data_IF_113424130956
#
_entry.id   IF_113424130956
#
_cell.length_a   1.000
_cell.length_b   1.000
_cell.length_c   1.000
_cell.angle_alpha   90.00
_cell.angle_beta   90.00
_cell.angle_gamma   90.00
#
_symmetry.space_group_name_H-M   'P 1'
#
loop_
_entity.id
_entity.type
_entity.pdbx_description
1 polymer ?
#
# COMPACT_ATOMS: atom_id res chain seq x y z
N UNK A 1 -28.77 -31.39 2.74
CA UNK A 1 -28.25 -30.08 2.32
C UNK A 1 -26.91 -29.19 2.92
N UNK A 2 -25.77 -29.88 3.33
CA UNK A 2 -24.64 -29.37 4.15
C UNK A 2 -23.46 -30.38 3.46
N UNK A 3 -23.04 -30.43 2.36
CA UNK A 3 -22.57 -31.10 1.50
C UNK A 3 -21.32 -30.37 0.08
N UNK A 4 -22.37 -29.08 -0.13
CA UNK A 4 -21.56 -28.02 -1.48
C UNK A 4 -21.31 -26.77 -1.29
N UNK A 5 -20.40 -26.27 0.61
CA UNK A 5 -19.82 -25.31 0.43
C UNK A 5 -18.30 -25.92 0.47
N UNK A 6 -18.22 -27.21 0.82
CA UNK A 6 -16.77 -27.26 0.98
C UNK A 6 -15.77 -27.63 -0.06
N UNK A 7 -16.57 -27.23 -1.39
CA UNK A 7 -16.07 -27.72 -2.52
C UNK A 7 -15.35 -26.22 -3.55
N UNK A 8 -15.04 -25.21 -2.36
CA UNK A 8 -14.96 -23.37 -2.71
C UNK A 8 -13.05 -23.32 -2.87
N UNK A 9 -12.52 -24.26 -1.71
CA UNK A 9 -11.26 -23.78 -1.39
C UNK A 9 -10.18 -24.60 -2.72
N UNK A 10 -10.21 -25.84 -2.24
CA UNK A 10 -9.95 -27.16 -2.88
C UNK A 10 -9.64 -27.53 -4.27
N UNK A 11 -11.16 -26.98 -4.69
CA UNK A 11 -11.54 -26.88 -6.14
C UNK A 11 -11.24 -25.64 -7.21
N UNK A 12 -10.84 -24.35 -6.07
CA UNK A 12 -10.28 -22.80 -6.53
C UNK A 12 -8.93 -23.50 -7.32
N UNK A 13 -7.88 -24.19 -6.79
CA UNK A 13 -6.77 -24.13 -7.01
C UNK A 13 -7.25 -25.31 -8.16
N UNK A 14 -7.41 -26.54 -7.94
CA UNK A 14 -7.81 -27.30 -8.94
C UNK A 14 -8.67 -26.97 -10.36
N UNK A 15 -9.42 -26.29 -10.23
CA UNK A 15 -9.74 -25.65 -11.44
C UNK A 15 -9.45 -24.34 -12.31
N UNK A 16 -8.25 -24.03 -11.18
CA UNK A 16 -7.32 -22.78 -11.68
C UNK A 16 -6.16 -23.98 -12.96
N UNK A 17 -6.76 -25.18 -13.11
CA UNK A 17 -5.89 -25.52 -14.16
C UNK A 17 -6.43 -25.03 -15.39
N UNK A 18 -8.08 -24.41 -15.89
CA UNK A 18 -8.64 -24.46 -16.81
C UNK A 18 -9.59 -23.38 -17.03
N UNK A 19 -9.35 -22.26 -16.74
CA UNK A 19 -10.66 -21.49 -17.11
C UNK A 19 -9.26 -20.31 -16.97
N UNK A 20 -8.79 -19.76 -18.13
CA UNK A 20 -7.57 -19.20 -18.68
C UNK A 20 -8.42 -17.46 -18.31
N UNK A 21 -7.89 -16.74 -17.23
CA UNK A 21 -8.18 -15.73 -16.47
C UNK A 21 -7.86 -14.58 -17.81
N UNK A 22 -9.12 -13.38 -18.23
CA UNK A 22 -8.33 -12.95 -19.42
C UNK A 22 -7.33 -11.79 -18.70
N UNK A 23 -6.22 -12.12 -19.30
CA UNK A 23 -4.90 -11.25 -19.67
C UNK A 23 -5.08 -9.93 -19.88
N UNK A 24 -5.01 -9.25 -18.84
CA UNK A 24 -4.89 -7.62 -18.68
C UNK A 24 -3.68 -7.00 -19.45
N UNK A 25 -3.98 -5.95 -19.99
CA UNK A 25 -2.84 -4.74 -20.01
C UNK A 25 -2.68 -4.33 -19.25
N UNK A 26 -1.40 -3.84 -18.80
CA UNK A 26 -0.50 -3.76 -17.60
C UNK A 26 -1.01 -2.33 -17.66
N UNK A 27 -0.65 -1.31 -16.38
CA UNK A 27 -1.59 -0.22 -16.27
C UNK A 27 -3.16 -0.37 -15.64
N UNK A 28 -3.58 -1.46 -16.20
CA UNK A 28 -5.30 -1.54 -15.69
C UNK A 28 -5.14 -1.79 -14.40
N UNK A 29 -4.71 -2.11 -13.52
CA UNK A 29 -4.56 -2.23 -12.19
C UNK A 29 -4.64 -0.88 -11.44
N UNK A 30 -3.63 0.00 -12.01
CA UNK A 30 -3.19 1.38 -11.84
C UNK A 30 -4.72 2.26 -11.75
N UNK A 31 -4.89 2.15 -13.14
CA UNK A 31 -6.44 2.76 -13.50
C UNK A 31 -7.43 2.79 -12.67
N UNK A 32 -7.71 1.47 -12.07
CA UNK A 32 -8.73 1.48 -11.10
C UNK A 32 -8.81 1.60 -10.26
N UNK A 33 -7.28 1.62 -9.06
CA UNK A 33 -7.67 1.84 -8.21
C UNK A 33 -6.94 3.64 -8.30
N UNK A 34 -6.70 4.15 -9.13
CA UNK A 34 -6.14 5.54 -9.23
C UNK A 34 -8.02 6.90 -9.13
N UNK A 35 -8.96 5.93 -9.38
CA UNK A 35 -10.43 6.45 -9.62
C UNK A 35 -10.51 7.23 -8.14
N UNK A 36 -11.08 8.93 -8.08
CA UNK A 36 -10.91 9.54 -6.84
C UNK A 36 -12.26 9.18 -6.02
N UNK A 37 -12.52 8.42 -5.82
CA UNK A 37 -13.62 7.73 -4.78
C UNK A 37 -13.17 7.77 -3.49
N UNK A 38 -14.10 7.92 -2.60
CA UNK A 38 -13.72 8.22 -1.16
C UNK A 38 -13.69 6.65 -0.54
N UNK A 39 -12.81 5.89 -0.02
CA UNK A 39 -12.69 5.23 0.83
C UNK A 39 -13.28 5.93 2.12
N UNK A 40 -12.23 6.69 2.98
CA UNK A 40 -12.70 7.71 4.18
C UNK A 40 -12.52 9.09 4.28
N UNK A 41 -13.28 9.67 5.32
CA UNK A 41 -12.98 10.94 5.13
C UNK A 41 -12.61 11.30 6.72
N UNK A 42 -10.98 11.89 6.62
CA UNK A 42 -10.10 12.25 7.71
C UNK A 42 -11.39 13.39 8.89
N UNK A 43 -11.84 12.71 10.10
CA UNK A 43 -12.09 13.70 10.90
C UNK A 43 -11.98 15.18 11.11
N UNK A 44 -13.23 16.13 11.20
CA UNK A 44 -12.55 17.34 11.30
C UNK A 44 -12.11 18.35 9.97
N UNK A 45 -12.31 17.38 9.00
CA UNK A 45 -12.07 17.55 7.78
C UNK A 45 -12.86 18.49 6.96
N UNK A 46 -12.55 19.28 5.80
CA UNK A 46 -13.89 19.78 4.88
C UNK A 46 -15.18 19.03 5.01
N UNK A 47 -14.17 18.12 4.01
CA UNK A 47 -15.03 16.58 3.85
C UNK A 47 -15.98 16.07 4.65
N UNK A 48 -15.69 16.34 6.02
CA UNK A 48 -16.78 15.69 7.37
C UNK A 48 -17.47 17.05 7.08
N UNK A 49 -17.39 18.29 7.19
CA UNK A 49 -18.24 19.35 7.27
C UNK A 49 -19.40 19.32 6.50
N UNK A 50 -19.35 19.23 5.16
CA UNK A 50 -19.72 19.56 3.94
C UNK A 50 -20.42 18.15 4.35
N UNK A 51 -20.49 16.72 5.01
CA UNK A 51 -21.11 15.56 4.59
C UNK A 51 -21.13 14.82 3.48
N UNK A 52 -19.63 14.73 2.99
CA UNK A 52 -18.96 13.67 2.28
C UNK A 52 -18.66 12.08 2.82
N UNK A 53 -18.65 11.20 1.68
CA UNK A 53 -19.48 10.05 3.05
C UNK A 53 -18.11 8.89 1.96
N UNK A 54 -17.84 7.80 2.48
CA UNK A 54 -17.07 6.30 1.65
C UNK A 54 -17.89 6.02 0.75
N UNK A 55 -17.60 6.19 -0.57
CA UNK A 55 -18.15 5.72 -1.84
C UNK A 55 -18.51 6.70 -2.52
N UNK A 56 -18.53 8.08 -2.37
CA UNK A 56 -18.21 9.16 -2.77
C UNK A 56 -17.49 9.17 -4.13
N UNK A 57 -17.67 9.72 -5.44
CA UNK A 57 -16.95 9.46 -6.54
C UNK A 57 -16.48 11.14 -6.66
N UNK A 58 -15.93 11.95 -6.52
CA UNK A 58 -15.26 13.04 -6.97
C UNK A 58 -15.51 13.31 -8.33
N UNK A 59 -16.16 13.78 -9.25
CA UNK A 59 -16.47 14.55 -10.58
C UNK A 59 -15.89 15.84 -10.92
N UNK A 60 -16.11 16.50 -10.03
CA UNK A 60 -15.30 17.55 -10.62
C UNK A 60 -15.04 18.83 -9.30
N UNK A 61 -13.59 19.74 -9.74
CA UNK A 61 -13.44 20.60 -8.43
C UNK A 61 -13.01 21.68 -8.76
N UNK A 62 -14.04 22.84 -8.22
CA UNK A 62 -14.26 24.14 -8.88
C UNK A 62 -14.27 24.32 -10.20
N UNK A 63 -15.32 23.46 -10.90
CA UNK A 63 -15.58 23.58 -12.18
C UNK A 63 -14.83 22.85 -13.07
N UNK A 64 -13.90 22.24 -12.41
CA UNK A 64 -13.03 21.24 -13.47
C UNK A 64 -13.31 19.84 -13.49
N UNK A 65 -13.65 19.20 -14.23
CA UNK A 65 -13.74 17.40 -14.24
C UNK A 65 -12.27 16.84 -14.25
N UNK A 66 -12.72 15.92 -12.87
CA UNK A 66 -11.60 14.85 -12.22
C UNK A 66 -12.34 13.61 -12.49
N UNK A 67 -10.90 13.22 -13.08
CA UNK A 67 -11.37 11.40 -13.30
C UNK A 67 -10.58 10.80 -12.32
N UNK A 68 -9.16 11.21 -11.80
CA UNK A 68 -8.05 10.43 -11.45
C UNK A 68 -7.94 11.32 -9.72
N UNK A 69 -7.10 10.42 -8.68
CA UNK A 69 -6.79 11.15 -8.07
C UNK A 69 -5.94 12.29 -8.30
N UNK A 70 -5.51 12.00 -8.98
CA UNK A 70 -4.05 13.10 -9.38
C UNK A 70 -4.73 14.21 -10.00
N UNK A 71 -5.58 14.18 -10.90
CA UNK A 71 -6.75 15.69 -11.14
C UNK A 71 -7.22 16.51 -9.68
N UNK A 72 -7.44 15.64 -8.92
CA UNK A 72 -8.33 16.04 -7.69
C UNK A 72 -6.91 17.10 -7.56
N UNK A 73 -5.89 16.50 -6.68
CA UNK A 73 -4.48 16.98 -6.30
C UNK A 73 -4.42 18.51 -6.99
N UNK A 74 -4.08 18.04 -8.53
CA UNK A 74 -3.71 19.37 -9.43
C UNK A 74 -5.02 20.51 -9.18
N UNK A 75 -6.50 19.70 -9.57
CA UNK A 75 -7.27 20.88 -9.20
C UNK A 75 -7.58 21.67 -7.75
N UNK A 76 -7.35 20.69 -6.59
CA UNK A 76 -6.64 21.49 -5.37
C UNK A 76 -6.02 22.17 -5.16
N UNK A 77 -5.01 22.49 -5.68
CA UNK A 77 -3.64 22.85 -5.80
C UNK A 77 -4.03 24.30 -6.92
N UNK A 78 -4.37 23.83 -7.96
CA UNK A 78 -4.53 25.40 -8.73
C UNK A 78 -5.60 26.08 -8.29
N UNK A 79 -6.43 25.94 -7.22
CA UNK A 79 -7.55 26.48 -6.54
C UNK A 79 -7.02 27.15 -5.67
N UNK A 80 -5.68 26.90 -4.93
CA UNK A 80 -5.40 28.31 -3.65
C UNK A 80 -5.10 29.59 -4.49
N UNK A 81 -5.59 30.04 -3.43
CA UNK A 81 -5.49 31.55 -3.75
C UNK A 81 -6.75 32.21 -4.33
N UNK A 82 -8.15 31.33 -5.27
CA UNK A 82 -8.88 31.60 -5.16
C UNK A 82 -10.18 32.14 -3.99
N UNK A 83 -10.99 33.35 -3.89
CA UNK A 83 -11.72 33.73 -3.44
C UNK A 83 -13.18 33.57 -3.10
N UNK A 84 -13.39 32.97 -1.57
CA UNK A 84 -14.63 32.59 -1.27
C UNK A 84 -14.55 31.08 -1.64
N UNK A 85 -15.89 30.15 -1.61
CA UNK A 85 -15.87 29.08 -1.63
C UNK A 85 -16.51 28.79 -2.87
N UNK A 86 -16.08 27.40 -3.53
CA UNK A 86 -15.81 27.11 -4.74
C UNK A 86 -16.32 25.46 -5.06
N UNK A 87 -17.29 25.09 -5.96
CA UNK A 87 -18.68 23.92 -6.46
C UNK A 87 -16.90 22.60 -6.02
N UNK A 88 -17.88 21.98 -5.41
CA UNK A 88 -17.32 20.57 -6.12
C UNK A 88 -18.64 19.66 -5.88
N UNK A 89 -18.81 18.68 -7.13
CA UNK A 89 -19.58 18.05 -7.19
C UNK A 89 -18.80 16.65 -7.63
N UNK A 90 -20.06 15.39 -6.51
CA UNK A 90 -19.78 14.04 -6.63
C UNK A 90 -20.94 13.12 -6.95
N UNK A 91 -20.48 11.89 -7.68
CA UNK A 91 -21.42 10.72 -7.33
C UNK A 91 -21.54 9.97 -6.53
N UNK A 92 -22.88 10.18 -6.06
CA UNK A 92 -23.48 9.48 -4.59
C UNK A 92 -23.74 8.14 -4.86
N UNK A 93 -24.25 6.87 -5.33
CA UNK A 93 -24.58 5.97 -5.86
C UNK A 93 -25.19 6.44 -7.39
N UNK A 94 -26.51 6.95 -7.42
CA UNK A 94 -27.23 7.39 -9.00
C UNK A 94 -27.01 8.96 -9.17
N UNK A 95 -26.50 9.38 -8.30
CA UNK A 95 -26.88 11.19 -7.89
C UNK A 95 -25.75 11.94 -7.72
N UNK A 96 -25.88 12.75 -8.82
CA UNK A 96 -24.95 14.03 -8.24
C UNK A 96 -25.42 15.10 -7.64
N UNK A 97 -24.46 14.92 -6.21
CA UNK A 97 -24.33 16.19 -5.61
C UNK A 97 -23.40 17.25 -5.47
N UNK A 98 -23.78 18.49 -5.26
CA UNK A 98 -22.74 19.61 -5.51
C UNK A 98 -22.89 19.85 -4.16
N UNK A 99 -21.76 20.13 -3.78
CA UNK A 99 -20.86 21.23 -2.52
C UNK A 99 -20.52 22.21 -2.66
N UNK A 100 -20.51 22.90 -1.54
CA UNK A 100 -19.83 24.57 -1.81
C UNK A 100 -18.50 24.32 -0.52
N UNK A 101 -16.93 24.12 -0.92
CA UNK A 101 -16.15 24.32 -0.21
C UNK A 101 -15.31 25.42 -0.53
N UNK A 102 -14.24 25.54 0.44
CA UNK A 102 -13.16 26.10 0.56
C UNK A 102 -12.05 25.42 -0.36
N UNK A 103 -11.00 26.08 -0.67
CA UNK A 103 -10.28 25.82 -1.82
C UNK A 103 -8.73 24.79 -1.32
N UNK A 104 -8.28 24.35 -1.24
CA UNK A 104 -7.41 23.27 -0.90
C UNK A 104 -8.27 22.08 -0.52
N UNK A 105 -7.12 21.07 0.50
CA UNK A 105 -7.78 19.44 0.86
C UNK A 105 -9.53 19.40 1.32
N UNK A 106 -10.02 18.44 0.80
CA UNK A 106 -11.08 18.15 1.36
C UNK A 106 -10.87 16.90 2.76
N UNK A 107 -9.95 16.43 2.33
CA UNK A 107 -9.40 15.34 3.37
C UNK A 107 -10.30 13.99 3.05
N UNK A 108 -10.73 13.88 2.20
CA UNK A 108 -10.97 12.48 1.35
C UNK A 108 -10.00 11.24 1.64
N UNK A 109 -9.68 10.43 2.05
CA UNK A 109 -8.72 9.60 1.33
C UNK A 109 -9.33 8.54 0.52
N UNK A 110 -8.31 8.87 -0.69
CA UNK A 110 -9.08 7.87 -1.99
C UNK A 110 -8.70 6.56 -1.77
N UNK A 111 -9.72 5.58 -2.28
CA UNK A 111 -9.84 4.37 -2.27
C UNK A 111 -8.32 3.77 -2.61
N UNK A 112 -7.47 4.41 -3.24
CA UNK A 112 -5.98 3.86 -3.02
C UNK A 112 -5.20 3.78 -2.14
N UNK A 113 -5.80 4.43 -1.10
CA UNK A 113 -5.04 4.04 0.46
C UNK A 113 -5.49 3.19 1.23
N UNK A 114 -6.29 2.38 0.68
CA UNK A 114 -6.99 1.06 0.87
C UNK A 114 -5.01 -0.05 1.00
N UNK A 115 -5.01 0.25 -0.28
CA UNK A 115 -3.74 -0.69 -1.25
C UNK A 115 -2.64 -0.18 -0.67
N UNK A 116 -2.09 0.51 0.37
CA UNK A 116 -0.53 0.95 1.00
C UNK A 116 0.76 0.47 0.32
N UNK A 117 0.55 -1.04 -0.39
CA UNK A 117 1.69 -1.67 -0.40
C UNK A 117 2.18 -1.43 -2.21
N UNK A 118 2.47 -0.60 -2.04
CA UNK A 118 3.20 -0.47 -4.05
C UNK A 118 3.63 -1.61 -4.56
N UNK A 119 4.64 -2.60 -3.92
CA UNK A 119 5.23 -3.55 -4.70
C UNK A 119 3.80 -4.43 -4.75
N UNK A 120 3.02 -5.02 -4.31
CA UNK A 120 1.86 -5.68 -3.93
C UNK A 120 1.32 -5.37 -5.07
N UNK A 121 1.00 -4.03 -5.61
CA UNK A 121 -0.08 -3.71 -6.63
C UNK A 121 1.07 -3.84 -8.17
N UNK A 122 2.02 -3.31 -7.63
CA UNK A 122 3.23 -3.99 -9.18
C UNK A 122 2.59 -5.35 -9.32
N UNK A 123 2.95 -6.04 -8.39
CA UNK A 123 3.11 -7.25 -8.78
C UNK A 123 1.54 -8.41 -9.15
N UNK A 124 0.60 -7.65 -8.53
CA UNK A 124 -1.16 -8.08 -8.93
C UNK A 124 -1.00 -7.44 -10.78
N UNK A 125 -0.82 -6.36 -10.75
CA UNK A 125 -0.81 -5.86 -12.46
C UNK A 125 0.11 -6.87 -13.16
N UNK A 126 1.49 -7.29 -13.17
CA UNK A 126 1.98 -7.89 -13.46
C UNK A 126 1.38 -9.86 -13.81
N UNK A 127 1.34 -10.15 -12.96
CA UNK A 127 0.44 -11.36 -12.92
C UNK A 127 -0.80 -11.41 -13.21
N UNK A 128 -1.97 -10.52 -13.08
CA UNK A 128 -3.07 -10.04 -14.44
C UNK A 128 -2.63 -10.04 -15.71
N UNK A 129 -1.43 -9.54 -15.82
CA UNK A 129 -1.00 -9.58 -17.57
C UNK A 129 -0.12 -10.95 -17.91
N UNK A 130 0.23 -12.34 -16.62
CA UNK A 130 0.49 -13.57 -17.20
C UNK A 130 -0.60 -13.85 -17.12
N UNK A 131 -1.81 -13.45 -17.03
CA UNK A 131 -3.05 -14.65 -16.86
C UNK A 131 -2.88 -15.41 -15.52
N UNK A 132 -1.75 -14.72 -14.18
CA UNK A 132 -1.93 -15.46 -13.36
C UNK A 132 -2.82 -15.55 -12.35
N UNK A 133 -3.12 -16.66 -11.40
CA UNK A 133 -4.17 -15.64 -10.29
C UNK A 133 -3.51 -14.94 -9.19
N UNK A 134 -3.91 -14.09 -8.16
CA UNK A 134 -3.50 -12.71 -7.91
C UNK A 134 -4.28 -12.93 -6.84
N UNK A 135 -3.90 -12.21 -5.86
CA UNK A 135 -5.00 -11.92 -4.54
C UNK A 135 -3.57 -10.79 -3.80
N UNK A 136 -4.12 -9.28 -4.03
CA UNK A 136 -3.47 -8.05 -3.22
C UNK A 136 -2.78 -8.74 -1.62
N UNK A 137 -3.70 -8.65 -1.02
CA UNK A 137 -3.46 -8.96 0.74
C UNK A 137 -2.52 -10.47 0.68
N UNK A 138 -1.91 -11.34 0.15
CA UNK A 138 -1.31 -11.98 -0.06
C UNK A 138 -0.18 -11.81 -0.25
N UNK A 139 0.39 -10.93 -1.93
CA UNK A 139 1.19 -10.00 -2.57
C UNK A 139 1.47 -9.23 -1.37
N UNK A 140 1.24 -8.51 -0.62
CA UNK A 140 1.21 -7.63 0.20
C UNK A 140 1.93 -8.87 1.39
N UNK A 141 1.54 -9.30 2.15
CA UNK A 141 2.24 -10.07 3.16
C UNK A 141 3.41 -11.36 2.59
N UNK A 142 3.76 -11.35 1.30
CA UNK A 142 4.61 -11.75 0.83
C UNK A 142 5.76 -11.12 0.78
N UNK A 143 5.10 -9.43 0.45
CA UNK A 143 6.49 -8.54 0.11
C UNK A 143 6.60 -7.97 1.75
N UNK A 144 6.03 -8.34 2.39
CA UNK A 144 6.54 -8.34 4.22
C UNK A 144 5.50 -6.54 4.75
N UNK A 145 5.35 -6.16 3.45
CA UNK A 145 4.32 -4.71 3.65
C UNK A 145 3.38 -4.94 4.56
N UNK A 146 2.65 -5.76 4.94
CA UNK A 146 1.58 -5.40 5.92
C UNK A 146 1.47 -6.43 6.90
N UNK A 147 2.84 -6.46 7.10
CA UNK A 147 2.68 -7.75 8.43
C UNK A 147 3.64 -7.17 9.42
N UNK A 148 4.69 -5.77 9.05
CA UNK A 148 5.88 -5.38 9.14
C UNK A 148 5.60 -3.48 9.23
N UNK A 149 5.55 -2.48 10.37
CA UNK A 149 5.69 -1.37 10.02
C UNK A 149 6.95 -1.33 10.02
N UNK A 150 7.58 -0.24 9.24
CA UNK A 150 8.24 0.32 8.90
C UNK A 150 8.84 1.98 8.42
N UNK A 151 9.74 2.94 9.01
CA UNK A 151 9.79 3.85 9.10
C UNK A 151 11.19 4.53 8.28
N UNK A 152 11.32 5.51 8.22
CA UNK A 152 12.76 6.14 8.40
C UNK A 152 12.54 7.68 8.24
N UNK A 153 13.24 8.20 9.01
CA UNK A 153 13.20 9.50 10.14
C UNK A 153 13.42 10.32 9.03
N UNK A 154 14.18 10.73 7.78
CA UNK A 154 14.57 11.85 6.80
C UNK A 154 13.64 11.95 5.86
N UNK A 155 12.71 10.87 6.13
CA UNK A 155 11.60 10.67 4.70
C UNK A 155 10.20 11.33 4.92
N UNK A 156 9.24 11.54 4.34
CA UNK A 156 7.74 12.42 4.76
C UNK A 156 7.24 10.79 5.72
N UNK A 157 6.82 10.93 6.89
CA UNK A 157 6.62 10.81 7.55
C UNK A 157 5.26 10.03 7.10
N UNK A 158 4.47 10.98 6.27
CA UNK A 158 3.24 10.41 5.54
C UNK A 158 2.58 8.91 4.66
N UNK A 159 3.61 8.34 5.16
CA UNK A 159 3.70 7.02 3.97
C UNK A 159 4.71 6.68 3.88
N UNK A 160 5.20 6.17 5.33
CA UNK A 160 5.86 4.82 5.63
C UNK A 160 5.51 3.42 6.06
N UNK A 161 5.70 3.05 4.79
CA UNK A 161 5.65 1.50 4.57
C UNK A 161 6.09 0.91 3.26
N UNK A 162 7.20 0.15 3.19
CA UNK A 162 7.83 -0.66 1.44
C UNK A 162 9.33 -0.11 1.39
N UNK A 163 10.29 0.42 2.57
CA UNK A 163 11.28 0.64 2.37
C UNK A 163 12.27 -0.60 2.32
N UNK A 164 11.63 -1.91 2.69
CA UNK A 164 12.81 -3.30 2.60
C UNK A 164 11.73 -4.72 1.78
N UNK A 165 11.07 -4.34 0.87
CA UNK A 165 10.24 -4.73 -0.06
C UNK A 165 11.09 -5.31 -0.93
N UNK A 166 11.83 -4.91 -1.38
CA UNK A 166 12.51 -5.37 -2.69
C UNK A 166 13.75 -6.69 -2.37
N UNK A 167 13.70 -6.65 -0.95
CA UNK A 167 14.88 -8.02 -0.49
C UNK A 167 14.07 -9.15 -0.26
N UNK A 168 12.82 -9.10 -0.51
CA UNK A 168 11.93 -10.34 -0.16
C UNK A 168 11.64 -10.57 -1.83
N UNK A 169 11.91 -10.04 -2.98
CA UNK A 169 11.70 -10.47 -4.24
C UNK A 169 11.64 -11.71 -4.63
N UNK A 170 13.30 -11.71 -4.53
CA UNK A 170 14.06 -13.85 -4.89
C UNK A 170 13.20 -14.48 -4.37
N UNK A 171 12.67 -14.04 -2.45
CA UNK A 171 11.67 -15.36 -2.32
C UNK A 171 10.55 -15.57 -2.86
N UNK A 172 10.09 -14.60 -2.88
CA UNK A 172 8.87 -14.01 -3.37
C UNK A 172 8.38 -14.98 -5.10
N UNK A 173 9.37 -15.26 -5.92
CA UNK A 173 9.58 -15.14 -7.02
C UNK A 173 9.35 -17.07 -6.86
N UNK A 174 9.55 -17.76 -6.14
CA UNK A 174 9.66 -19.29 -5.95
C UNK A 174 7.91 -19.43 -5.09
N UNK A 175 7.10 -17.87 -4.97
CA UNK A 175 5.96 -18.33 -4.11
C UNK A 175 4.46 -17.93 -5.29
N UNK A 176 4.94 -16.70 -5.92
CA UNK A 176 3.98 -16.19 -6.74
C UNK A 176 4.31 -16.35 -8.02
N UNK A 177 4.89 -17.49 -8.42
CA UNK A 177 4.95 -18.22 -10.07
C UNK A 177 6.18 -16.88 -10.82
N UNK A 178 6.43 -16.51 -10.36
CA UNK A 178 7.76 -15.56 -10.76
C UNK A 178 8.82 -15.55 -10.77
N UNK A 179 9.78 -15.33 -11.45
CA UNK A 179 11.21 -15.25 -11.58
C UNK A 179 12.07 -13.95 -11.16
N UNK A 180 12.56 -13.66 -10.63
CA UNK A 180 13.10 -12.27 -10.13
C UNK A 180 14.08 -12.16 -10.36
N UNK A 181 14.91 -11.76 -11.20
CA UNK A 181 16.28 -11.19 -11.40
C UNK A 181 16.65 -9.17 -10.97
N UNK A 182 17.47 -8.92 -10.35
CA UNK A 182 17.94 -8.06 -10.02
C UNK A 182 18.74 -7.46 -10.93
N UNK A 183 18.77 -6.46 -11.41
CA UNK A 183 19.84 -5.93 -12.63
C UNK A 183 20.41 -4.59 -11.90
N UNK A 184 21.72 -4.88 -12.13
CA UNK A 184 22.68 -3.29 -11.40
C UNK A 184 22.54 -2.48 -11.84
N UNK A 185 21.89 -1.35 -11.04
CA UNK A 185 21.86 0.50 -11.04
C UNK A 185 22.58 0.58 -11.52
N UNK A 186 23.46 1.31 -13.00
CA UNK A 186 24.92 1.78 -12.89
C UNK A 186 24.75 3.46 -13.02
N UNK A 187 23.60 3.86 -12.92
CA UNK A 187 22.93 5.09 -12.72
C UNK A 187 23.27 5.45 -14.41
N UNK A 188 23.19 4.73 -15.16
CA UNK A 188 23.39 5.47 -16.86
C UNK A 188 22.17 5.47 -17.39
N UNK A 189 21.59 4.12 -16.57
CA UNK A 189 19.80 3.47 -17.25
C UNK A 189 20.31 2.91 -18.53
N UNK A 190 21.73 2.42 -18.87
CA UNK A 190 22.28 1.73 -19.74
C UNK A 190 21.37 0.11 -19.84
N UNK A 191 21.58 -0.27 -18.56
CA UNK A 191 20.99 -1.87 -18.71
C UNK A 191 19.85 -1.75 -18.64
N UNK A 192 18.53 -1.19 -18.10
CA UNK A 192 17.10 -0.87 -17.88
C UNK A 192 16.80 -0.30 -19.95
N UNK A 193 17.45 0.46 -20.48
CA UNK A 193 17.39 0.82 -21.99
C UNK A 193 18.12 -0.60 -22.73
N UNK A 194 18.17 -1.32 -22.14
CA UNK A 194 19.06 -3.02 -22.99
C UNK A 194 17.57 -3.75 -22.99
N UNK A 195 17.09 -4.15 -21.91
CA UNK A 195 16.30 -4.59 -21.34
C UNK A 195 14.81 -4.05 -22.15
N UNK A 196 14.27 -2.80 -21.97
CA UNK A 196 13.27 -2.30 -22.89
C UNK A 196 13.58 -2.02 -24.34
N UNK A 197 14.93 -1.88 -25.05
CA UNK A 197 14.66 -2.60 -26.24
C UNK A 197 14.43 -4.07 -26.66
N UNK A 198 14.21 -4.68 -26.12
CA UNK A 198 14.15 -6.17 -25.82
C UNK A 198 12.74 -7.32 -25.54
N UNK A 199 11.81 -5.90 -25.95
CA UNK A 199 10.27 -6.28 -25.62
C UNK A 199 9.82 -7.57 -25.53
N UNK A 200 10.33 -8.55 -27.10
CA UNK A 200 9.66 -9.99 -27.26
C UNK A 200 10.61 -10.58 -26.62
N UNK A 201 10.52 -10.65 -25.03
CA UNK A 201 11.10 -11.83 -24.38
C UNK A 201 10.06 -12.61 -23.60
N UNK A 202 8.83 -11.71 -23.37
CA UNK A 202 7.81 -12.13 -22.78
C UNK A 202 8.62 -11.47 -20.58
N UNK A 203 9.29 -10.64 -21.00
CA UNK A 203 9.81 -10.34 -19.17
C UNK A 203 9.20 -8.80 -19.04
N UNK A 204 8.84 -8.88 -18.14
CA UNK A 204 8.32 -7.18 -17.81
C UNK A 204 9.54 -6.69 -16.41
N UNK A 205 9.73 -5.18 -16.60
CA UNK A 205 10.09 -4.66 -15.77
C UNK A 205 10.00 -4.14 -14.60
N UNK A 206 10.25 -4.43 -13.55
CA UNK A 206 9.79 -3.52 -12.20
C UNK A 206 10.76 -2.96 -11.76
N UNK A 207 10.05 -1.45 -11.29
CA UNK A 207 11.16 -0.33 -10.71
C UNK A 207 10.68 0.16 -9.32
N UNK A 208 11.78 -0.04 -8.46
CA UNK A 208 11.49 0.93 -7.30
C UNK A 208 12.02 2.35 -7.27
N UNK A 209 11.44 3.17 -6.69
CA UNK A 209 11.65 4.60 -6.99
C UNK A 209 12.06 5.04 -8.27
N UNK A 210 11.96 6.64 -8.38
CA UNK A 210 12.41 7.63 -9.78
C UNK A 210 11.25 7.65 -10.32
N UNK A 211 9.52 7.74 -9.45
CA UNK A 211 8.66 8.08 -9.90
C UNK A 211 8.65 9.87 -9.56
N UNK A 212 7.28 10.30 -10.40
CA UNK A 212 7.46 11.53 -9.80
C UNK A 212 6.23 12.04 -8.57
N UNK A 213 6.79 13.33 -7.64
CA UNK A 213 5.94 13.77 -6.77
C UNK A 213 6.15 12.64 -5.43
N UNK A 214 5.09 12.63 -5.12
CA UNK A 214 5.16 11.29 -3.42
C UNK A 214 5.05 9.92 -3.46
N UNK A 215 4.88 9.92 -5.49
CA UNK A 215 5.64 8.33 -5.81
C UNK A 215 6.82 7.90 -5.38
N UNK A 216 7.95 8.99 -5.28
CA UNK A 216 9.23 9.09 -5.46
C UNK A 216 10.31 7.80 -4.83
N UNK A 217 9.40 7.13 -3.53
CA UNK A 217 9.64 5.65 -3.14
C UNK A 217 8.65 4.54 -3.31
N UNK A 218 7.53 4.50 -4.56
CA UNK A 218 7.24 3.96 -4.41
C UNK A 218 7.44 2.55 -5.30
N UNK A 219 6.95 1.02 -5.95
CA UNK A 219 7.25 0.21 -6.69
C UNK A 219 6.41 0.80 -8.24
N UNK A 220 6.75 0.04 -9.20
CA UNK A 220 6.21 0.53 -10.33
C UNK A 220 6.47 -0.42 -11.68
N UNK A 221 5.81 -0.23 -12.26
CA UNK A 221 5.95 -1.64 -13.62
C UNK A 221 6.44 -0.42 -15.26
N UNK A 222 7.67 -0.77 -15.50
CA UNK A 222 8.34 0.30 -16.63
C UNK A 222 7.62 -0.65 -17.88
N UNK A 223 6.68 -0.12 -18.60
CA UNK A 223 6.29 -0.01 -19.56
C UNK A 223 6.55 0.04 -21.19
N UNK A 224 7.49 0.80 -21.16
CA UNK A 224 8.17 1.87 -22.66
C UNK A 224 9.17 2.42 -22.08
N UNK A 225 9.76 2.55 -23.41
CA UNK A 225 10.88 3.29 -23.60
C UNK A 225 11.09 4.47 -24.38
N UNK A 226 11.25 5.45 -24.71
CA UNK A 226 11.43 7.06 -25.81
C UNK A 226 12.31 6.78 -26.64
N UNK A 227 12.98 6.32 -27.45
CA UNK A 227 14.48 7.44 -28.31
C UNK A 227 14.20 8.81 -28.62
N UNK A 228 12.38 9.52 -28.46
CA UNK A 228 13.29 10.72 -28.67
C UNK A 228 13.59 11.35 -27.66
N UNK A 229 13.33 11.35 -26.59
CA UNK A 229 13.23 11.89 -25.32
C UNK A 229 14.08 11.42 -24.62
N UNK A 230 14.71 9.62 -24.66
CA UNK A 230 15.60 9.25 -23.77
C UNK A 230 14.77 8.61 -22.88
N UNK A 231 13.40 8.99 -22.35
CA UNK A 231 12.97 8.60 -21.07
C UNK A 231 12.63 6.95 -21.10
N UNK A 232 11.89 6.32 -19.70
CA UNK A 232 11.16 5.53 -19.41
C UNK A 232 10.03 5.40 -19.00
N UNK A 233 8.93 5.05 -19.51
CA UNK A 233 7.43 5.41 -18.96
C UNK A 233 6.85 4.17 -18.70
N UNK A 234 6.33 4.25 -17.22
CA UNK A 234 5.63 3.13 -16.68
C UNK A 234 4.26 3.29 -16.02
N UNK A 235 3.80 2.46 -15.43
CA UNK A 235 2.94 2.83 -13.87
C UNK A 235 3.52 2.90 -12.50
N UNK A 236 2.75 3.28 -11.88
CA UNK A 236 3.04 3.46 -10.56
C UNK A 236 1.57 4.04 -9.48
N UNK A 237 1.92 3.58 -8.06
CA UNK A 237 0.56 3.18 -7.64
C UNK A 237 -0.11 4.79 -7.60
N UNK A 238 -1.21 4.88 -7.77
CA UNK A 238 -1.92 5.86 -8.16
C UNK A 238 -1.72 6.72 -9.67
N UNK A 239 -0.88 5.95 -10.13
CA UNK A 239 -0.78 6.41 -11.59
C UNK A 239 -2.15 6.35 -12.18
N UNK A 240 -3.09 6.69 -13.37
CA UNK A 240 -4.00 6.34 -14.10
C UNK A 240 -3.20 6.09 -15.28
N UNK A 241 -2.06 6.74 -15.91
CA UNK A 241 -1.60 7.17 -17.13
C UNK A 241 -0.24 6.52 -17.46
N UNK A 242 0.42 6.07 -17.83
CA UNK A 242 2.13 6.08 -18.60
C UNK A 242 2.59 7.84 -18.18
N UNK A 243 3.33 7.16 -16.45
CA UNK A 243 4.15 8.41 -15.83
C UNK A 243 5.62 8.24 -16.64
N UNK A 244 6.60 9.52 -17.05
CA UNK A 244 7.91 9.07 -16.76
C UNK A 244 9.09 8.88 -15.40
N UNK A 245 9.99 7.96 -15.75
CA UNK A 245 10.55 7.65 -14.64
C UNK A 245 12.00 8.90 -14.50
N UNK A 246 11.68 9.59 -13.52
CA UNK A 246 12.92 10.47 -13.89
C UNK A 246 13.19 11.11 -12.73
N UNK A 247 13.81 10.64 -11.28
CA UNK A 247 14.16 10.35 -10.64
C UNK A 247 14.99 9.15 -9.98
N UNK A 248 15.42 9.54 -8.95
CA UNK A 248 16.78 8.55 -9.14
C UNK A 248 15.87 7.26 -8.53
N UNK A 249 16.36 5.89 -9.09
CA UNK A 249 15.97 4.82 -9.15
C UNK A 249 16.79 3.83 -8.20
N UNK A 250 15.78 3.36 -7.26
CA UNK A 250 16.95 2.58 -5.74
C UNK A 250 16.92 1.36 -6.35
N UNK A 251 15.84 0.20 -7.71
CA UNK A 251 16.35 -0.94 -7.75
C UNK A 251 15.82 -0.90 -8.84
N UNK A 252 15.99 -2.05 -9.71
CA UNK A 252 15.17 -2.71 -10.50
C UNK A 252 15.66 -4.40 -10.88
N UNK A 253 14.36 -4.92 -11.46
CA UNK A 253 14.40 -6.50 -11.21
C UNK A 253 13.51 -6.66 -12.31
N UNK A 254 13.91 -7.80 -13.32
CA UNK A 254 13.51 -7.73 -14.40
C UNK A 254 12.35 -9.80 -14.11
N UNK A 255 11.22 -9.26 -14.59
CA UNK A 255 10.47 -11.08 -14.07
C UNK A 255 9.43 -11.19 -15.16
N UNK A 256 8.81 -12.66 -15.38
CA UNK A 256 8.98 -13.31 -16.36
C UNK A 256 7.80 -15.13 -15.26
N UNK A 257 6.62 -15.06 -16.08
CA UNK A 257 6.35 -16.48 -15.61
C UNK A 257 7.27 -17.48 -14.94
N UNK A 258 7.50 -18.43 -13.74
CA UNK A 258 8.48 -19.49 -13.27
C UNK A 258 7.79 -20.29 -12.49
N UNK A 259 7.71 -21.50 -12.89
CA UNK A 259 7.17 -22.43 -11.81
C UNK A 259 6.00 -22.77 -10.82
N UNK A 260 6.06 -23.01 -9.65
CA UNK A 260 4.55 -23.66 -9.59
C UNK A 260 4.38 -22.83 -8.53
N UNK A 261 3.32 -22.68 -7.61
CA UNK A 261 2.85 -22.31 -6.41
C UNK A 261 2.94 -22.97 -5.33
N UNK A 262 3.47 -22.43 -4.09
CA UNK A 262 3.61 -23.42 -2.64
C UNK A 262 2.21 -23.32 -2.24
N UNK A 263 2.24 -24.49 -1.43
CA UNK A 263 0.82 -24.66 -0.46
C UNK A 263 0.79 -23.87 0.48
N UNK A 264 -0.63 -23.43 1.17
CA UNK A 264 -1.00 -22.62 1.84
C UNK A 264 0.12 -22.55 3.50
N UNK A 265 0.39 -23.85 4.30
CA UNK A 265 1.27 -24.07 5.01
C UNK A 265 2.88 -23.36 4.72
N UNK A 266 3.09 -23.85 3.92
CA UNK A 266 4.58 -23.07 3.37
C UNK A 266 4.75 -21.44 3.27
N UNK A 267 3.23 -21.12 2.64
CA UNK A 267 3.21 -19.51 2.29
C UNK A 267 3.47 -18.77 3.57
N UNK A 268 2.24 -19.52 4.53
CA UNK A 268 2.22 -18.33 5.45
C UNK A 268 3.54 -18.59 6.33
N UNK A 269 4.48 -20.22 6.69
CA UNK A 269 5.20 -20.09 7.03
C UNK A 269 6.89 -18.97 7.07
N UNK A 270 6.48 -18.85 5.80
CA UNK A 270 7.48 -17.73 5.23
C UNK A 270 6.85 -16.31 5.06
N UNK A 271 5.97 -16.10 5.02
CA UNK A 271 5.81 -14.63 5.74
C UNK A 271 5.67 -14.20 7.31
N UNK A 272 5.64 -15.41 8.30
CA UNK A 272 5.49 -15.10 9.68
C UNK A 272 6.82 -14.81 10.02
N UNK A 273 7.89 -16.01 9.40
CA UNK A 273 9.28 -15.60 9.34
C UNK A 273 10.07 -14.72 9.31
N UNK A 274 9.24 -13.74 7.83
CA UNK A 274 9.69 -12.39 7.47
C UNK A 274 8.72 -11.74 8.26
N UNK A 275 7.86 -11.67 8.85
CA UNK A 275 7.29 -10.87 10.14
C UNK A 275 8.61 -10.90 11.33
N UNK A 276 9.04 -11.80 11.62
CA UNK A 276 9.53 -12.15 12.75
C UNK A 276 11.26 -11.21 12.62
N UNK A 277 11.75 -11.56 11.47
CA UNK A 277 13.17 -11.13 11.44
C UNK A 277 12.80 -9.69 10.82
N UNK A 278 12.06 -8.97 10.48
CA UNK A 278 11.47 -7.90 10.29
C UNK A 278 11.14 -7.13 11.93
N UNK A 279 10.85 -7.82 12.78
CA UNK A 279 10.76 -7.39 13.83
C UNK A 279 12.17 -7.30 14.61
N UNK A 280 12.76 -8.10 14.38
CA UNK A 280 14.23 -8.66 15.11
C UNK A 280 15.60 -7.33 14.82
N UNK A 281 15.27 -6.72 13.26
CA UNK A 281 16.26 -6.59 12.58
C UNK A 281 16.88 -4.62 12.62
N UNK A 282 17.58 -4.46 12.85
CA UNK A 282 18.30 -3.05 12.76
C UNK A 282 18.82 -3.10 11.19
N UNK A 283 18.09 -2.26 9.98
CA UNK A 283 19.08 -2.41 8.68
C UNK A 283 19.86 -0.98 8.36
N UNK A 284 20.96 -1.91 7.62
CA UNK A 284 21.98 -0.52 7.01
C UNK A 284 21.26 0.19 6.45
N UNK A 285 19.71 0.42 5.46
CA UNK A 285 19.49 1.55 4.70
C UNK A 285 18.82 2.46 5.34
N UNK A 286 19.08 2.72 7.09
CA UNK A 286 18.48 3.63 7.35
C UNK A 286 16.71 3.27 7.72
N UNK A 287 16.68 2.77 6.95
CA UNK A 287 15.15 2.01 7.67
C UNK A 287 14.87 1.46 8.81
N UNK A 288 13.98 1.74 9.56
CA UNK A 288 13.35 0.68 10.67
C UNK A 288 12.48 0.02 10.60
N UNK A 289 12.34 -1.03 11.07
CA UNK A 289 11.08 -2.03 11.20
C UNK A 289 10.82 -2.69 12.59
N UNK A 290 9.37 -3.18 12.27
CA UNK A 290 8.57 -3.49 13.73
C UNK A 290 8.88 -2.48 14.94
N UNK A 291 9.62 -2.57 16.17
CA UNK A 291 9.03 -2.09 17.83
C UNK A 291 10.15 -0.98 16.74
N UNK A 292 11.35 -0.97 16.30
CA UNK A 292 12.11 0.36 16.26
C UNK A 292 11.61 1.40 15.02
N UNK A 293 10.46 0.99 14.51
CA UNK A 293 10.00 1.86 13.46
C UNK A 293 8.44 2.50 14.45
N UNK A 294 7.90 1.57 15.44
CA UNK A 294 7.25 2.22 16.62
C UNK A 294 7.86 2.98 17.13
N UNK A 295 9.17 2.91 17.99
CA UNK A 295 10.14 3.61 18.60
C UNK A 295 10.13 5.02 17.86
N UNK A 296 10.18 5.36 16.83
CA UNK A 296 10.73 6.32 16.06
C UNK A 296 9.10 6.81 15.62
N UNK A 297 7.99 6.32 15.25
CA UNK A 297 7.16 6.95 15.53
C UNK A 297 6.50 8.00 16.71
N UNK A 298 6.82 7.12 17.98
CA UNK A 298 6.51 7.67 19.22
C UNK A 298 7.18 9.19 19.56
N UNK A 299 8.73 8.62 18.97
CA UNK A 299 9.53 9.69 19.63
C UNK A 299 9.12 10.91 18.48
N UNK A 300 8.79 10.48 17.15
CA UNK A 300 8.81 12.29 16.53
C UNK A 300 7.48 12.44 17.04
N UNK A 301 6.39 11.83 17.78
CA UNK A 301 5.53 12.45 18.25
C UNK A 301 6.03 14.12 18.86
N UNK A 302 6.83 14.45 19.19
CA UNK A 302 7.52 15.34 20.17
C UNK A 302 8.42 16.18 19.17
N UNK A 303 8.29 15.63 18.12
CA UNK A 303 9.25 16.80 16.70
C UNK A 303 8.19 17.50 16.21
N UNK A 304 8.38 18.92 15.83
CA UNK A 304 8.26 19.67 15.49
C UNK A 304 8.70 20.25 14.17
N UNK A 305 8.75 20.60 12.78
CA UNK A 305 7.29 19.56 12.20
C UNK A 305 7.36 18.44 12.42
N UNK A 306 6.50 17.84 12.65
CA UNK A 306 6.19 15.78 12.60
C UNK A 306 6.64 15.42 11.27
N UNK A 307 6.46 16.29 10.22
CA UNK A 307 7.15 15.64 8.83
C UNK A 307 8.25 17.11 8.51
N UNK A 308 9.48 16.42 8.32
CA UNK A 308 10.71 17.33 8.25
C UNK A 308 10.79 17.80 6.44
N UNK A 309 9.73 17.14 5.68
CA UNK A 309 9.86 17.15 4.15
C UNK A 309 8.78 18.11 3.96
N UNK A 310 7.20 17.93 4.76
CA UNK A 310 6.15 18.81 4.51
C UNK A 310 5.81 20.44 5.50
N UNK A 311 6.84 20.07 6.32
CA UNK A 311 6.72 21.24 7.25
C UNK A 311 5.49 21.36 8.32
N UNK A 312 5.75 22.63 9.02
CA UNK A 312 4.66 22.63 10.34
C UNK A 312 3.16 22.84 10.25
N UNK A 313 2.71 23.39 9.03
CA UNK A 313 1.22 23.29 8.44
C UNK A 313 1.07 21.75 8.33
N UNK A 314 1.42 21.24 7.62
CA UNK A 314 0.98 19.74 6.88
C UNK A 314 1.30 18.71 8.00
N UNK A 315 2.01 18.51 9.13
CA UNK A 315 2.12 17.75 10.05
C UNK A 315 0.93 17.07 10.55
N UNK A 316 0.13 17.65 10.74
CA UNK A 316 -1.08 16.53 11.51
C UNK A 316 -1.67 16.24 10.18
N UNK A 317 -1.68 16.53 8.72
CA UNK A 317 -1.82 15.48 7.90
C UNK A 317 -1.23 14.27 7.57
N UNK A 318 0.06 15.15 7.79
CA UNK A 318 1.40 13.48 7.76
C UNK A 318 0.59 12.90 8.44
N UNK A 319 0.57 12.60 9.60
CA UNK A 319 0.18 12.06 10.87
C UNK A 319 -0.78 11.02 10.26
N UNK A 320 -1.96 12.01 10.26
CA UNK A 320 -3.47 11.45 9.70
C UNK A 320 -3.50 10.10 8.96
N UNK A 321 -2.65 10.96 7.79
CA UNK A 321 -2.05 9.87 6.69
C UNK A 321 -1.03 7.98 7.07
N UNK A 322 -0.52 8.57 7.57
CA UNK A 322 0.33 7.20 8.51
C UNK A 322 -0.51 6.81 9.35
N UNK A 323 -1.41 7.24 10.01
CA UNK A 323 -2.47 6.52 10.70
C UNK A 323 -3.19 5.49 9.98
N UNK A 324 -3.79 5.98 8.80
CA UNK A 324 -4.68 5.52 7.91
C UNK A 324 -3.81 3.98 6.80
N UNK A 325 -2.62 4.82 6.76
CA UNK A 325 -1.53 3.87 6.18
C UNK A 325 -1.08 2.56 6.68
N UNK A 326 -0.89 2.74 8.01
CA UNK A 326 -0.60 1.45 9.01
C UNK A 326 -1.94 0.74 9.28
N UNK A 327 -3.20 1.30 9.47
CA UNK A 327 -4.47 1.11 9.71
C UNK A 327 -5.00 -0.12 8.38
N UNK A 328 -4.12 0.36 6.63
CA UNK A 328 -4.48 -0.31 5.87
C UNK A 328 -3.90 -1.61 5.79
N UNK A 329 -2.68 -1.72 6.01
CA UNK A 329 -1.93 -2.69 6.63
C UNK A 329 -2.38 -3.75 7.22
N UNK A 330 -2.53 -3.35 8.57
CA UNK A 330 -3.05 -3.85 9.39
C UNK A 330 -4.81 -4.78 9.08
N UNK A 331 -4.94 -3.98 8.07
CA UNK A 331 -6.62 -4.96 7.77
C UNK A 331 -6.13 -5.71 6.30
N UNK A 332 -5.34 -5.17 5.81
CA UNK A 332 -4.64 -6.30 4.81
C UNK A 332 -3.60 -7.39 5.37
N UNK A 333 -3.21 -7.45 6.02
CA UNK A 333 -2.82 -8.29 7.31
C UNK A 333 -4.01 -9.19 7.80
N UNK A 334 -4.99 -8.83 8.23
CA UNK A 334 -6.29 -9.09 8.83
C UNK A 334 -6.31 -10.25 7.38
N UNK A 335 -7.03 -9.68 6.56
CA UNK A 335 -7.45 -10.50 5.06
C UNK A 335 -6.62 -12.00 5.10
N UNK A 336 -5.39 -11.52 5.12
CA UNK A 336 -4.33 -12.45 4.47
C UNK A 336 -4.41 -14.21 5.38
N UNK A 337 -4.77 -13.38 7.28
CA UNK A 337 -4.57 -14.31 7.80
C UNK A 337 -5.97 -14.96 7.63
N UNK A 338 -7.02 -14.66 7.62
CA UNK A 338 -8.22 -15.20 7.13
C UNK A 338 -8.36 -16.22 6.02
N UNK A 339 -7.51 -16.06 5.32
CA UNK A 339 -7.26 -16.65 3.98
C UNK A 339 -7.06 -17.62 4.52
N UNK A 340 -5.44 -17.54 5.37
CA UNK A 340 -4.66 -18.89 5.97
C UNK A 340 -5.66 -19.45 6.76
N UNK A 341 -6.28 -19.25 7.72
CA UNK A 341 -7.29 -19.87 8.76
C UNK A 341 -8.29 -20.61 8.12
N UNK A 342 -8.60 -20.12 6.70
CA UNK A 342 -9.65 -21.00 5.62
C UNK A 342 -8.90 -22.22 5.10
N UNK A 343 -7.95 -22.17 4.91
CA UNK A 343 -6.35 -22.90 4.03
C UNK A 343 -6.32 -23.67 4.79
N UNK A 344 -6.27 -23.46 6.06
CA UNK A 344 -5.45 -24.22 7.34
C UNK A 344 -6.22 -24.59 8.40
N UNK A 345 -7.45 -25.72 8.18
CA UNK A 345 -8.45 -25.33 9.40
C UNK A 345 -7.72 -26.62 10.94
N UNK A 346 -6.57 -27.47 10.37
CA UNK A 346 -6.21 -27.61 12.02
C UNK A 346 -4.86 -26.19 12.04
N UNK A 347 -4.65 -25.48 11.70
CA UNK A 347 -3.95 -24.26 12.93
C UNK A 347 -5.48 -23.00 13.10
N UNK A 348 -6.25 -23.57 12.82
CA UNK A 348 -7.59 -22.29 13.03
C UNK A 348 -7.42 -21.72 14.32
N UNK A 349 -7.44 -22.22 15.42
CA UNK A 349 -7.14 -22.41 16.82
C UNK A 349 -5.98 -21.24 16.86
N UNK A 350 -4.92 -21.23 16.54
CA UNK A 350 -3.85 -20.50 17.02
C UNK A 350 -3.45 -19.32 15.61
N UNK A 351 -4.20 -19.31 14.88
CA UNK A 351 -4.67 -18.24 13.75
C UNK A 351 -5.98 -17.53 13.94
N UNK A 352 -6.48 -17.77 14.91
CA UNK A 352 -7.70 -16.95 15.72
C UNK A 352 -6.92 -15.66 16.84
N UNK A 353 -5.70 -16.42 17.05
CA UNK A 353 -5.33 -15.92 18.11
C UNK A 353 -4.42 -14.81 17.72
N UNK A 354 -3.57 -14.70 16.72
CA UNK A 354 -2.96 -13.78 15.76
C UNK A 354 -4.53 -12.96 15.10
N UNK A 355 -5.46 -13.49 14.56
CA UNK A 355 -6.55 -12.39 14.38
C UNK A 355 -7.09 -11.63 15.17
N UNK A 356 -7.03 -11.95 16.43
CA UNK A 356 -7.64 -11.30 17.85
C UNK A 356 -7.22 -10.32 18.11
N UNK A 357 -5.49 -10.01 18.04
CA UNK A 357 -4.61 -9.24 18.23
C UNK A 357 -3.98 -8.30 16.87
N UNK A 358 -4.31 -8.69 15.90
CA UNK A 358 -4.24 -7.99 14.88
C UNK A 358 -5.53 -7.10 14.83
N UNK A 359 -6.79 -7.24 15.48
CA UNK A 359 -8.12 -6.60 15.05
C UNK A 359 -8.17 -5.84 16.14
N UNK A 360 -7.52 -6.11 17.80
CA UNK A 360 -6.95 -5.14 18.65
C UNK A 360 -6.70 -3.95 18.27
N UNK A 361 -5.18 -4.09 17.58
CA UNK A 361 -4.65 -2.90 16.74
C UNK A 361 -5.32 -2.18 15.82
N UNK A 362 -5.86 -2.25 15.13
CA UNK A 362 -6.77 -2.28 13.79
C UNK A 362 -7.86 -1.45 15.21
N UNK A 363 -8.22 -1.64 15.85
CA UNK A 363 -9.18 -0.79 16.99
C UNK A 363 -8.69 -0.08 17.41
N UNK A 364 -7.00 -0.13 18.24
CA UNK A 364 -6.75 1.20 18.52
C UNK A 364 -6.32 1.94 17.30
N UNK A 365 -6.02 2.09 16.10
CA UNK A 365 -6.11 3.11 15.35
C UNK A 365 -6.77 3.42 14.30
N UNK A 366 -7.98 2.68 14.71
CA UNK A 366 -9.52 3.59 14.63
C UNK A 366 -9.63 4.64 15.80
N UNK A 367 -9.17 4.11 17.04
CA UNK A 367 -9.28 4.77 17.68
C UNK A 367 -8.63 6.61 17.62
N UNK A 368 -7.27 6.68 17.33
CA UNK A 368 -6.83 7.36 16.69
C UNK A 368 -7.17 8.11 15.91
N UNK A 369 -7.67 7.79 14.89
CA UNK A 369 -8.04 8.45 13.94
C UNK A 369 -9.38 8.99 14.43
N UNK A 370 -10.40 8.29 15.00
CA UNK A 370 -11.53 9.39 15.46
C UNK A 370 -11.15 10.16 16.73
N UNK A 371 -10.33 10.46 16.99
CA UNK A 371 -9.98 11.20 18.67
C UNK A 371 -9.48 12.68 17.98
N UNK A 372 -9.84 13.43 18.91
CA UNK A 372 -9.10 14.96 18.57
C UNK A 372 -8.43 15.24 19.12
N UNK A 373 -7.24 14.32 19.22
CA UNK A 373 -5.97 14.50 19.17
C UNK A 373 -5.47 15.47 18.03
N UNK A 374 -4.30 16.56 18.61
CA UNK A 374 -3.53 16.94 17.30
C UNK A 374 -1.93 16.88 18.16
N UNK A 375 -1.28 16.83 16.58
CA UNK A 375 0.10 17.44 16.71
C UNK A 375 0.46 18.81 17.14
N UNK A 376 1.47 18.44 18.00
CA UNK A 376 1.69 20.30 18.17
C UNK A 376 1.19 20.45 19.25
N UNK A 377 0.13 19.82 20.18
CA UNK A 377 0.12 19.66 21.52
C UNK A 377 0.21 18.81 22.32
N UNK A 378 1.13 19.10 23.48
CA UNK A 378 2.11 18.42 24.12
C UNK A 378 0.78 17.40 25.21
N UNK A 379 0.03 18.07 25.43
CA UNK A 379 -1.41 16.62 26.01
C UNK A 379 -1.82 15.72 24.84
N UNK A 380 -1.97 16.11 23.60
CA UNK A 380 -2.34 15.23 22.93
C UNK A 380 -1.46 14.00 22.42
N UNK A 381 -0.04 14.84 22.29
CA UNK A 381 0.82 14.23 22.14
C UNK A 381 1.49 13.03 23.11
N UNK A 382 0.96 12.79 23.79
CA UNK A 382 1.24 12.35 25.13
C UNK A 382 0.34 11.34 25.27
N UNK A 383 -1.18 11.56 24.83
CA UNK A 383 -2.26 10.69 24.87
C UNK A 383 -1.90 9.90 23.32
N UNK A 384 -1.33 10.18 22.25
CA UNK A 384 -0.90 9.42 21.19
C UNK A 384 -0.04 8.42 21.39
N UNK A 385 1.02 9.01 22.11
CA UNK A 385 2.52 7.94 22.35
C UNK A 385 1.80 6.98 23.30
N UNK A 386 0.85 7.35 24.11
CA UNK A 386 -0.12 6.22 25.32
C UNK A 386 -0.76 5.08 24.16
N UNK A 387 -1.16 5.55 23.22
CA UNK A 387 -2.33 4.54 22.40
C UNK A 387 -1.33 3.99 21.43
N UNK A 388 -0.29 4.76 20.94
CA UNK A 388 1.23 3.74 20.24
C UNK A 388 1.34 2.82 21.03
N UNK A 389 2.05 3.41 22.16
CA UNK A 389 2.89 2.11 22.87
C UNK A 389 1.66 1.06 23.23
N UNK A 390 0.81 1.06 23.54
CA UNK A 390 -0.20 0.09 23.47
C UNK A 390 -0.38 -0.65 22.71
N UNK A 391 -0.10 -0.18 21.25
CA UNK A 391 -0.31 -0.80 19.99
C UNK A 391 0.78 -1.97 19.97
N UNK A 392 1.96 -1.13 20.62
CA UNK A 392 3.55 -1.69 20.43
C UNK A 392 3.19 -2.99 20.83
N UNK A 393 2.80 -2.79 22.22
CA UNK A 393 2.60 -3.92 23.19
C UNK A 393 1.92 -5.16 22.55
N UNK A 394 0.65 -5.06 22.04
CA UNK A 394 -0.11 -6.40 21.04
C UNK A 394 0.84 -6.49 20.31
N UNK A 395 1.62 -5.88 19.15
CA UNK A 395 2.86 -6.30 18.19
C UNK A 395 3.62 -7.17 18.78
N UNK A 396 4.19 -7.03 19.88
CA UNK A 396 4.95 -7.54 20.81
C UNK A 396 4.40 -9.36 21.17
N UNK A 397 2.67 -9.21 21.52
CA UNK A 397 2.08 -10.77 21.81
C UNK A 397 1.79 -11.03 20.41
N UNK A 398 1.41 -10.69 19.61
CA UNK A 398 1.33 -11.10 18.31
C UNK A 398 2.56 -11.75 17.35
N UNK A 399 3.70 -10.88 17.65
CA UNK A 399 4.78 -11.62 17.45
C UNK A 399 5.40 -13.08 17.88
N UNK A 400 4.31 -13.43 19.11
CA UNK A 400 4.17 -14.90 20.21
C UNK A 400 3.74 -15.47 19.25
N UNK A 401 2.25 -15.14 18.86
CA UNK A 401 1.69 -16.10 18.11
C UNK A 401 1.86 -16.19 17.01
N UNK A 402 2.95 -15.53 16.06
CA UNK A 402 3.68 -15.98 15.23
C UNK A 402 4.57 -16.98 15.13
N UNK A 403 5.22 -17.02 16.17
CA UNK A 403 5.87 -18.38 16.52
C UNK A 403 5.32 -19.51 17.19
N UNK A 404 4.55 -19.69 17.34
CA UNK A 404 3.56 -20.09 18.06
C UNK A 404 2.69 -21.06 16.51
N UNK A 405 2.13 -20.00 15.94
CA UNK A 405 1.66 -20.69 14.24
C UNK A 405 2.75 -21.39 13.88
N UNK A 406 4.10 -20.66 13.48
CA UNK A 406 5.36 -21.76 12.56
C UNK A 406 5.39 -22.85 13.80
N UNK A 407 5.61 -23.32 14.84
CA UNK A 407 6.00 -23.97 15.47
C UNK A 407 4.97 -25.43 15.20
N UNK A 408 3.69 -25.13 14.86
CA UNK A 408 2.66 -25.94 14.37
C UNK A 408 2.33 -26.50 12.77
N UNK A 409 3.23 -25.70 12.42
CA UNK A 409 3.07 -25.79 10.43
C UNK A 409 4.60 -26.95 10.38
#
# INVERSE_FOLDING_TARGET
MKRFLLFSFVAFLAVAGCKKRPVSKLGEVYKRVARPEIWQVLPRSQGERIGLKPGDLLLSYNGRPVETNDDVRKAQALALGSEGKIPLVVLRGEKELEFSVQPGPLGGMPVVAKYPSSLALALEDIMRHFGLFTDYDWLAALSGESFTFTAKADECRGFWSGGKSGDYLESLGHVAGLSFRKIINDGTGKHVKAIMRNRNSGRIVLVHGGWPGHRSGFWGVATRYSPKDSIIYGYSMDSAEEMPLLGPVKEIFVTKPAGSWQEPAKLLGRVLKQALELNQVYSDTGWKSGMDAYNLLITSLDTLPFCPVCGVKESQVCFDRLIYTALAHKQSAQRFLEGMKLALPNQADVINEALADNQAIIGKFYGITRSSARIGRLQDQRKLGMVINAIQLIENDLIGDYEDILGRL
#
